data_IF_168321743150
#
_entry.id   IF_168321743150
#
_cell.length_a   1.000
_cell.length_b   1.000
_cell.length_c   1.000
_cell.angle_alpha   90.00
_cell.angle_beta   90.00
_cell.angle_gamma   90.00
#
_symmetry.space_group_name_H-M   'P 1'
#
loop_
_entity.id
_entity.type
_entity.pdbx_description
1 polymer ?
#
# COMPACT_ATOMS: atom_id res chain seq x y z
N UNK A 1 -31.35 -12.51 -24.11
CA UNK A 1 -30.69 -11.81 -23.32
C UNK A 1 -30.75 -10.45 -23.28
N UNK A 2 -30.79 -10.40 -21.66
CA UNK A 2 -31.21 -8.61 -21.07
C UNK A 2 -29.79 -8.06 -21.46
N UNK A 3 -30.45 -6.84 -21.97
CA UNK A 3 -29.75 -5.32 -23.04
C UNK A 3 -28.24 -5.24 -21.38
N UNK A 4 -27.46 -5.78 -20.95
CA UNK A 4 -26.87 -5.31 -20.45
C UNK A 4 -26.03 -4.18 -20.70
N UNK A 5 -25.42 -4.70 -22.28
CA UNK A 5 -24.53 -2.61 -22.66
C UNK A 5 -25.73 -1.26 -22.28
N UNK A 6 -26.84 -1.87 -22.62
CA UNK A 6 -28.35 -0.63 -22.40
C UNK A 6 -27.95 -0.32 -20.64
N UNK A 7 -27.88 -1.61 -19.59
CA UNK A 7 -27.90 -1.38 -18.67
C UNK A 7 -26.40 -0.35 -17.59
N UNK A 8 -25.24 -1.17 -18.91
CA UNK A 8 -24.11 0.05 -18.47
C UNK A 8 -24.39 1.43 -18.76
N UNK A 9 -24.67 1.69 -19.77
CA UNK A 9 -24.91 2.97 -20.27
C UNK A 9 -25.97 3.90 -19.29
N UNK A 10 -26.93 3.13 -19.25
CA UNK A 10 -27.71 4.02 -17.84
C UNK A 10 -27.13 4.13 -16.89
N UNK A 11 -26.55 3.80 -16.18
CA UNK A 11 -25.41 3.49 -14.99
C UNK A 11 -24.35 4.75 -15.12
N UNK A 12 -23.82 4.78 -16.21
CA UNK A 12 -22.37 5.47 -16.28
C UNK A 12 -23.76 7.23 -16.47
N UNK A 13 -24.57 7.02 -17.04
CA UNK A 13 -25.67 8.30 -17.01
C UNK A 13 -26.24 8.79 -16.10
N UNK A 14 -26.59 7.86 -15.16
CA UNK A 14 -27.14 8.48 -13.57
C UNK A 14 -26.03 8.76 -12.72
N UNK A 15 -25.02 7.80 -12.73
CA UNK A 15 -23.77 8.34 -12.08
C UNK A 15 -23.72 10.36 -12.07
N UNK A 16 -23.48 10.72 -13.24
CA UNK A 16 -23.00 11.80 -13.43
C UNK A 16 -24.47 12.79 -13.34
N UNK A 17 -25.35 12.28 -13.53
CA UNK A 17 -26.91 13.12 -13.43
C UNK A 17 -26.88 13.16 -11.42
N UNK A 18 -26.76 12.29 -10.80
CA UNK A 18 -26.96 12.09 -9.43
C UNK A 18 -25.93 13.03 -9.37
N UNK A 19 -24.45 13.29 -9.47
CA UNK A 19 -23.40 13.44 -9.15
C UNK A 19 -23.55 15.41 -8.94
N UNK A 20 -23.92 15.59 -10.30
CA UNK A 20 -24.48 17.08 -10.48
C UNK A 20 -25.69 17.66 -9.78
N UNK A 21 -26.44 16.31 -10.05
CA UNK A 21 -27.59 17.11 -8.95
C UNK A 21 -27.51 17.66 -7.39
N UNK A 22 -26.72 16.76 -6.58
CA UNK A 22 -26.03 16.00 -5.35
C UNK A 22 -25.52 17.69 -5.32
N UNK A 23 -24.39 18.12 -5.94
CA UNK A 23 -23.61 19.33 -5.93
C UNK A 23 -24.51 20.67 -6.32
N UNK A 24 -25.64 20.75 -7.35
CA UNK A 24 -26.16 22.24 -7.69
C UNK A 24 -27.86 21.92 -6.82
N UNK A 25 -28.11 21.16 -6.63
CA UNK A 25 -29.84 20.90 -5.97
C UNK A 25 -29.82 20.76 -4.65
N UNK A 26 -29.16 19.93 -4.17
CA UNK A 26 -29.28 19.51 -2.62
C UNK A 26 -28.31 20.30 -1.49
N UNK A 27 -28.73 21.24 -0.63
CA UNK A 27 -28.24 22.32 0.13
C UNK A 27 -29.14 21.78 1.67
N UNK A 28 -28.79 20.68 2.26
CA UNK A 28 -29.01 20.15 3.49
C UNK A 28 -28.15 20.34 4.10
N UNK A 29 -28.21 20.60 5.26
CA UNK A 29 -26.53 20.87 6.10
C UNK A 29 -26.38 19.72 6.90
N UNK A 30 -27.52 18.76 6.88
CA UNK A 30 -27.07 17.01 7.65
C UNK A 30 -25.95 16.52 6.23
N UNK A 31 -25.88 16.87 4.80
CA UNK A 31 -25.62 16.37 3.86
C UNK A 31 -23.81 16.65 3.90
N UNK A 32 -23.07 15.95 4.41
CA UNK A 32 -21.22 16.04 4.27
C UNK A 32 -20.52 15.97 2.99
N UNK A 33 -19.49 15.98 2.90
CA UNK A 33 -19.35 16.09 1.22
C UNK A 33 -18.98 14.78 0.71
N UNK A 34 -20.34 14.39 -0.13
CA UNK A 34 -20.57 13.31 -0.40
C UNK A 34 -20.12 13.30 -1.72
N UNK A 35 -19.61 11.75 -2.12
CA UNK A 35 -18.94 11.71 -3.51
C UNK A 35 -19.82 10.59 -4.24
N UNK A 36 -20.09 10.68 -5.23
CA UNK A 36 -20.76 9.28 -6.33
C UNK A 36 -19.51 8.36 -6.36
N UNK A 37 -19.31 7.55 -6.38
CA UNK A 37 -18.28 6.71 -6.75
C UNK A 37 -18.89 5.94 -8.11
N UNK A 38 -19.78 5.10 -7.76
CA UNK A 38 -20.25 3.77 -8.85
C UNK A 38 -21.71 4.21 -8.47
N UNK A 39 -22.21 3.44 -10.04
CA UNK A 39 -23.64 3.19 -9.87
C UNK A 39 -24.00 2.13 -10.82
N UNK A 40 -24.77 0.78 -10.46
CA UNK A 40 -25.23 0.00 -10.75
C UNK A 40 -26.76 -0.47 -11.25
N UNK A 41 -26.73 -0.70 -12.27
CA UNK A 41 -28.19 -0.76 -12.61
C UNK A 41 -28.68 -2.65 -13.37
N UNK A 42 -30.04 -3.14 -13.12
CA UNK A 42 -30.17 -3.85 -13.09
C UNK A 42 -30.58 -4.64 -14.40
N UNK A 43 -30.48 -5.56 -15.06
CA UNK A 43 -30.88 -6.16 -16.40
C UNK A 43 -31.71 -5.96 -16.72
N UNK A 44 -33.29 -5.77 -16.24
CA UNK A 44 -34.55 -4.98 -15.99
C UNK A 44 -34.93 -3.73 -16.33
N UNK A 45 -33.39 -2.68 -16.07
CA UNK A 45 -33.34 -1.42 -15.76
C UNK A 45 -34.50 -0.84 -14.91
N UNK A 46 -34.95 -2.10 -13.78
CA UNK A 46 -35.91 -1.39 -12.69
C UNK A 46 -35.48 -1.13 -11.31
N UNK A 47 -34.26 -1.34 -11.09
CA UNK A 47 -33.49 -0.93 -9.74
C UNK A 47 -31.68 -0.21 -10.48
N UNK A 48 -31.73 0.84 -9.57
CA UNK A 48 -30.65 1.08 -9.94
C UNK A 48 -29.90 1.31 -8.55
N UNK A 49 -28.50 0.82 -8.21
CA UNK A 49 -27.65 1.47 -7.03
C UNK A 49 -26.58 2.07 -7.33
N UNK A 50 -26.51 3.43 -6.07
CA UNK A 50 -25.61 4.07 -6.77
C UNK A 50 -25.05 4.27 -5.01
N UNK A 51 -23.18 4.15 -5.41
CA UNK A 51 -22.62 4.12 -4.34
C UNK A 51 -21.97 5.33 -4.51
N UNK A 52 -22.04 5.52 -3.12
CA UNK A 52 -21.09 7.11 -2.66
C UNK A 52 -20.40 6.92 -1.27
N UNK A 53 -19.17 7.38 -1.65
CA UNK A 53 -18.62 7.76 0.11
C UNK A 53 -19.11 8.94 0.50
N UNK A 54 -18.91 9.42 2.02
CA UNK A 54 -18.76 10.70 2.62
C UNK A 54 -17.86 10.66 3.70
N UNK A 55 -17.16 11.88 3.31
CA UNK A 55 -15.81 12.61 4.40
C UNK A 55 -16.47 12.61 5.39
N UNK A 56 -16.01 11.98 6.43
CA UNK A 56 -16.75 12.28 7.95
C UNK A 56 -16.73 11.31 8.57
N UNK A 57 -17.04 11.64 10.03
CA UNK A 57 -17.31 10.08 10.94
C UNK A 57 -18.56 9.46 10.90
N UNK A 58 -18.74 8.00 11.54
CA UNK A 58 -20.06 7.45 11.27
C UNK A 58 -21.36 8.42 11.38
N UNK A 59 -21.37 9.41 12.53
CA UNK A 59 -22.27 10.57 12.70
C UNK A 59 -22.84 11.20 11.20
N UNK A 60 -21.63 11.44 10.68
CA UNK A 60 -21.90 12.13 9.17
C UNK A 60 -22.26 11.49 8.22
N UNK A 61 -22.21 9.45 7.99
CA UNK A 61 -22.43 9.04 7.13
C UNK A 61 -23.76 8.47 7.15
N UNK A 62 -24.49 8.20 8.56
CA UNK A 62 -26.09 8.61 8.79
C UNK A 62 -26.78 9.74 8.62
N UNK A 63 -26.64 10.76 8.70
CA UNK A 63 -27.00 12.22 8.49
C UNK A 63 -27.14 12.11 7.07
N UNK A 64 -25.68 11.68 6.39
CA UNK A 64 -25.91 11.89 5.18
C UNK A 64 -26.69 10.74 4.30
N UNK A 65 -26.72 9.50 4.92
CA UNK A 65 -28.14 8.51 4.68
C UNK A 65 -29.13 8.90 4.61
N UNK A 66 -29.34 9.66 5.39
CA UNK A 66 -31.20 10.57 5.68
C UNK A 66 -31.31 10.92 4.70
N UNK A 67 -30.40 11.98 4.62
CA UNK A 67 -30.31 12.94 3.55
C UNK A 67 -30.42 12.85 2.22
N UNK A 68 -29.70 11.76 1.92
CA UNK A 68 -29.90 10.89 0.49
C UNK A 68 -31.25 10.51 0.40
N UNK A 69 -32.01 9.54 1.24
CA UNK A 69 -33.00 8.87 1.18
C UNK A 69 -34.17 10.07 1.09
N UNK A 70 -34.24 11.47 1.89
CA UNK A 70 -34.98 12.52 1.76
C UNK A 70 -35.16 12.91 0.15
N UNK A 71 -33.82 13.14 -0.36
CA UNK A 71 -33.59 13.67 -1.71
C UNK A 71 -33.87 12.83 -2.53
N UNK A 72 -34.18 11.57 -2.49
CA UNK A 72 -34.28 10.16 -3.62
C UNK A 72 -35.51 10.82 -4.45
N UNK A 73 -36.75 10.99 -3.70
CA UNK A 73 -37.62 11.59 -5.04
C UNK A 73 -37.43 13.01 -6.23
N UNK A 74 -36.27 13.63 -5.63
CA UNK A 74 -36.11 14.75 -6.46
C UNK A 74 -35.07 14.33 -7.77
N UNK A 75 -33.79 13.12 -7.08
CA UNK A 75 -32.91 12.53 -7.93
C UNK A 75 -33.68 11.75 -9.02
N UNK A 76 -34.56 10.85 -8.34
CA UNK A 76 -35.50 10.39 -9.67
C UNK A 76 -36.21 10.87 -10.60
N UNK A 77 -36.27 12.38 -9.89
CA UNK A 77 -37.09 12.81 -10.95
C UNK A 77 -36.58 13.63 -12.15
N UNK A 78 -35.27 14.20 -11.72
CA UNK A 78 -34.21 14.66 -12.29
C UNK A 78 -33.55 13.79 -13.34
N UNK A 79 -33.11 12.66 -12.78
CA UNK A 79 -32.92 11.38 -13.77
C UNK A 79 -33.62 11.10 -14.92
N UNK A 80 -35.28 10.77 -14.60
CA UNK A 80 -36.36 10.85 -15.66
C UNK A 80 -35.98 11.96 -16.63
N UNK A 81 -36.24 13.50 -16.25
CA UNK A 81 -36.12 14.38 -17.29
C UNK A 81 -34.89 14.70 -18.19
N UNK A 82 -33.64 14.10 -17.67
CA UNK A 82 -32.59 14.09 -18.16
C UNK A 82 -32.08 13.09 -19.16
N UNK A 83 -32.70 12.02 -19.00
CA UNK A 83 -32.24 10.53 -19.66
C UNK A 83 -33.89 10.42 -20.47
N UNK A 84 -35.29 10.65 -20.37
CA UNK A 84 -35.88 10.63 -21.34
C UNK A 84 -36.65 9.19 -21.15
N UNK A 85 -36.53 8.42 -20.35
CA UNK A 85 -36.94 7.32 -20.28
C UNK A 85 -38.11 6.92 -19.64
N UNK A 86 -39.11 6.08 -20.35
CA UNK A 86 -40.50 6.28 -19.78
C UNK A 86 -40.63 5.48 -18.63
N UNK A 87 -39.56 4.57 -17.84
CA UNK A 87 -39.42 4.05 -16.52
C UNK A 87 -37.78 4.21 -15.97
N UNK A 88 -38.43 5.45 -15.15
CA UNK A 88 -37.13 5.53 -14.25
C UNK A 88 -36.91 4.31 -13.08
N UNK A 89 -35.82 4.08 -12.64
CA UNK A 89 -35.66 3.25 -12.01
C UNK A 89 -35.47 3.45 -10.72
N UNK A 90 -35.68 2.70 -9.69
CA UNK A 90 -35.56 3.32 -8.14
C UNK A 90 -34.32 3.03 -7.70
N UNK A 91 -34.26 4.63 -6.64
CA UNK A 91 -32.31 4.48 -6.72
C UNK A 91 -32.45 3.98 -5.03
N UNK A 92 -31.65 3.29 -5.37
CA UNK A 92 -30.94 2.84 -3.92
C UNK A 92 -29.69 3.51 -3.43
N UNK A 93 -29.38 3.88 -2.58
CA UNK A 93 -28.09 4.29 -2.12
C UNK A 93 -27.40 3.72 -1.42
N UNK A 94 -25.92 3.01 -1.18
CA UNK A 94 -25.20 2.48 -0.42
C UNK A 94 -23.80 2.80 -0.19
N UNK A 95 -23.15 3.24 0.97
CA UNK A 95 -22.07 4.18 1.06
C UNK A 95 -20.72 3.05 1.07
N UNK A 96 -19.84 3.66 0.58
CA UNK A 96 -18.88 2.64 0.02
C UNK A 96 -17.61 2.79 1.16
N UNK A 97 -17.75 1.76 2.27
CA UNK A 97 -16.88 2.49 3.32
C UNK A 97 -15.88 1.78 3.12
N UNK A 98 -14.79 2.90 2.41
CA UNK A 98 -13.14 3.27 1.88
C UNK A 98 -12.96 3.41 3.57
N UNK A 99 -12.21 2.72 4.51
CA UNK A 99 -11.76 2.60 5.91
C UNK A 99 -10.69 3.87 5.65
N UNK A 100 -10.77 4.24 6.81
CA UNK A 100 -10.42 5.87 7.09
C UNK A 100 -8.89 6.09 7.07
N UNK A 101 -8.24 5.41 6.02
CA UNK A 101 -6.93 5.25 5.65
C UNK A 101 -6.17 6.19 6.06
N UNK A 102 -6.31 7.58 6.62
CA UNK A 102 -5.71 8.14 6.99
C UNK A 102 -5.11 8.07 8.26
N UNK A 103 -5.63 7.82 9.06
CA UNK A 103 -5.60 7.34 10.87
C UNK A 103 -4.40 6.39 10.68
N UNK A 104 -4.93 5.16 10.05
CA UNK A 104 -4.07 3.88 9.81
C UNK A 104 -2.76 4.71 9.68
N UNK A 105 -3.21 5.60 8.54
CA UNK A 105 -0.84 5.69 7.77
C UNK A 105 -0.61 6.98 8.85
N UNK A 106 -1.44 7.62 9.57
CA UNK A 106 -0.53 8.32 10.50
C UNK A 106 -0.19 7.38 11.99
N UNK A 107 -0.95 6.94 12.71
CA UNK A 107 -0.70 5.79 13.48
C UNK A 107 0.32 4.94 13.28
N UNK A 108 0.66 4.28 11.73
CA UNK A 108 1.76 3.68 11.46
C UNK A 108 2.96 4.83 11.25
N UNK A 109 2.90 6.10 10.53
CA UNK A 109 4.33 6.38 10.49
C UNK A 109 4.52 7.22 11.86
N UNK A 110 3.64 7.39 13.09
CA UNK A 110 3.76 7.65 14.22
C UNK A 110 5.10 6.52 15.05
N UNK A 111 4.50 5.80 14.48
CA UNK A 111 4.85 4.36 15.43
C UNK A 111 6.11 4.39 14.56
N UNK A 112 6.60 4.31 13.43
CA UNK A 112 8.03 3.92 13.06
C UNK A 112 8.49 5.68 13.54
N UNK A 113 8.60 6.62 13.43
CA UNK A 113 8.88 8.02 14.19
C UNK A 113 9.53 7.63 15.68
N UNK A 114 8.68 7.30 16.27
CA UNK A 114 8.97 6.71 17.18
C UNK A 114 10.26 5.55 17.05
N UNK A 115 10.47 4.50 16.81
CA UNK A 115 11.20 3.44 16.92
C UNK A 115 12.64 3.53 16.36
N UNK A 116 12.47 5.08 14.80
CA UNK A 116 13.92 5.58 14.91
C UNK A 116 14.20 6.45 15.58
N UNK A 117 13.69 6.92 16.49
CA UNK A 117 14.13 8.37 17.70
C UNK A 117 14.83 7.30 18.77
N UNK A 118 14.17 6.20 19.13
CA UNK A 118 14.86 4.92 20.04
C UNK A 118 15.75 4.75 19.23
N UNK A 119 16.39 4.31 17.89
CA UNK A 119 17.21 3.46 17.69
C UNK A 119 18.57 4.67 17.25
N UNK A 120 18.03 6.29 17.02
CA UNK A 120 18.79 7.02 17.22
C UNK A 120 19.74 7.77 18.15
N UNK A 121 18.59 7.18 19.51
CA UNK A 121 19.68 7.02 21.40
C UNK A 121 20.25 6.66 21.47
N UNK A 122 19.65 5.19 20.95
CA UNK A 122 20.87 3.98 21.18
C UNK A 122 21.63 4.23 20.42
N UNK A 123 21.68 4.29 18.99
CA UNK A 123 23.46 4.75 18.33
C UNK A 123 24.18 5.74 19.37
N UNK A 124 23.36 7.32 19.79
CA UNK A 124 24.32 7.90 20.12
C UNK A 124 25.44 7.26 21.54
N UNK A 125 25.19 6.64 21.88
CA UNK A 125 26.02 5.29 22.97
C UNK A 125 26.39 4.54 22.73
N UNK A 126 26.48 3.88 21.39
CA UNK A 126 26.79 2.37 20.92
C UNK A 126 28.49 3.03 20.41
N UNK A 127 29.41 2.27 20.98
CA UNK A 127 30.30 1.46 20.51
C UNK A 127 30.24 0.65 19.71
N UNK A 128 31.34 0.82 18.01
CA UNK A 128 31.54 0.32 17.41
C UNK A 128 31.87 -1.54 17.91
N UNK A 129 31.16 -2.72 18.03
CA UNK A 129 32.00 -3.73 18.32
C UNK A 129 33.37 -4.25 17.45
N UNK A 130 33.60 -3.62 16.22
CA UNK A 130 35.07 -4.17 15.71
C UNK A 130 36.13 -3.72 15.81
N UNK A 131 37.07 -3.67 16.23
CA UNK A 131 38.75 -3.89 16.01
C UNK A 131 38.86 -2.80 14.99
N UNK A 132 39.49 -1.41 15.15
CA UNK A 132 39.67 -0.27 14.22
C UNK A 132 40.74 -0.82 12.72
N UNK A 133 41.02 -2.45 12.64
CA UNK A 133 41.67 -2.91 11.56
C UNK A 133 40.85 -4.11 11.17
N UNK A 134 39.99 -4.36 10.45
CA UNK A 134 39.62 -5.57 10.27
C UNK A 134 40.89 -6.31 9.37
N UNK A 135 41.85 -6.17 8.87
CA UNK A 135 43.19 -7.09 8.09
C UNK A 135 43.87 -7.43 8.54
N UNK A 136 43.92 -8.79 8.55
CA UNK A 136 45.23 -9.71 9.19
C UNK A 136 46.86 -8.85 8.40
N UNK A 137 47.34 -8.05 9.54
CA UNK A 137 49.21 -7.97 9.03
C UNK A 137 49.31 -8.51 8.65
N UNK A 138 50.53 -8.91 7.36
CA UNK A 138 51.65 -10.08 7.10
C UNK A 138 52.99 -9.97 8.00
N UNK A 139 52.60 -11.38 8.07
CA UNK A 139 54.06 -11.34 9.28
C UNK A 139 55.58 -10.92 8.13
N UNK A 140 56.64 -10.16 8.78
CA UNK A 140 57.86 -9.79 8.55
C UNK A 140 58.78 -11.19 9.04
N UNK A 141 58.91 -11.67 8.06
CA UNK A 141 60.50 -12.62 8.49
C UNK A 141 61.11 -11.94 8.55
N UNK A 142 61.50 -11.86 10.37
CA UNK A 142 63.01 -11.32 10.82
C UNK A 142 63.75 -12.83 10.93
N UNK A 143 64.80 -12.74 9.67
CA UNK A 143 65.87 -13.25 9.83
C UNK A 143 66.45 -13.37 10.78
N UNK A 144 66.54 -14.15 12.13
CA UNK A 144 68.20 -13.89 12.72
C UNK A 144 68.07 -15.39 13.57
N UNK A 145 69.04 -16.14 13.09
CA UNK A 145 69.76 -17.47 12.85
C UNK A 145 69.55 -18.12 14.56
N UNK A 146 69.45 -19.33 14.13
CA UNK A 146 69.65 -20.42 15.31
C UNK A 146 70.82 -21.49 14.73
N UNK A 147 71.31 -21.35 15.05
CA UNK A 147 72.65 -22.78 15.74
C UNK A 147 71.79 -23.72 15.80
N UNK A 148 72.01 -24.95 15.05
CA UNK A 148 71.81 -26.44 15.76
C UNK A 148 72.31 -27.28 14.90
N UNK A 149 73.36 -27.87 15.89
CA UNK A 149 74.29 -29.28 15.24
C UNK A 149 73.78 -30.32 14.44
N UNK A 150 73.76 -31.33 13.78
CA UNK A 150 73.00 -32.38 12.70
C UNK A 150 73.66 -33.02 13.21
N UNK A 151 73.15 -34.14 14.48
CA UNK A 151 73.71 -35.44 14.44
C UNK A 151 72.70 -36.33 15.09
N UNK A 152 71.85 -37.14 14.25
CA UNK A 152 71.22 -38.58 14.49
C UNK A 152 69.86 -38.54 15.22
N UNK A 153 68.58 -39.80 14.30
CA UNK A 153 67.36 -39.84 13.76
C UNK A 153 66.66 -40.75 14.32
N UNK A 154 65.53 -40.92 13.88
CA UNK A 154 64.57 -42.09 14.14
C UNK A 154 63.34 -41.53 15.23
N UNK A 155 61.79 -41.80 14.93
CA UNK A 155 61.02 -42.98 14.75
C UNK A 155 59.56 -42.29 13.92
N UNK A 156 58.61 -42.74 13.15
CA UNK A 156 57.88 -42.73 13.13
C UNK A 156 56.38 -41.98 13.53
N UNK A 157 55.22 -41.62 13.09
CA UNK A 157 54.28 -42.72 13.25
C UNK A 157 52.82 -41.61 13.25
N UNK A 158 51.87 -41.87 12.65
CA UNK A 158 50.16 -41.76 12.69
C UNK A 158 49.45 -40.84 12.57
N UNK A 159 49.41 -40.24 11.07
CA UNK A 159 47.64 -40.50 10.53
C UNK A 159 46.50 -40.09 11.53
N UNK A 160 45.41 -39.43 10.35
CA UNK A 160 43.95 -38.58 10.73
C UNK A 160 43.95 -37.72 10.18
N UNK A 161 43.65 -37.69 8.83
CA UNK A 161 42.85 -37.72 8.26
C UNK A 161 41.39 -37.14 9.25
N UNK A 162 40.74 -36.24 8.76
CA UNK A 162 39.52 -36.06 8.85
C UNK A 162 38.60 -34.91 8.09
N UNK A 163 38.30 -35.09 6.98
CA UNK A 163 37.83 -34.17 5.74
C UNK A 163 36.61 -34.76 5.84
N UNK A 164 35.25 -33.52 6.21
CA UNK A 164 34.10 -33.17 5.56
C UNK A 164 33.70 -31.77 5.79
N UNK A 165 32.65 -31.15 5.32
CA UNK A 165 32.73 -30.66 3.28
C UNK A 165 32.08 -29.57 3.41
N UNK A 166 31.84 -29.56 2.32
CA UNK A 166 31.18 -28.05 1.72
C UNK A 166 29.57 -28.74 1.31
N UNK A 167 28.71 -27.54 1.98
CA UNK A 167 27.47 -27.57 0.81
C UNK A 167 26.54 -26.59 1.20
N UNK A 168 26.51 -25.92 0.35
CA UNK A 168 24.74 -24.93 0.07
C UNK A 168 24.29 -23.95 1.00
N UNK A 169 23.88 -22.70 1.22
CA UNK A 169 22.51 -22.17 0.29
C UNK A 169 22.82 -20.72 -0.16
N UNK A 170 22.05 -20.52 -1.10
CA UNK A 170 22.21 -19.39 -2.26
C UNK A 170 20.79 -18.65 -1.79
N UNK A 171 21.15 -17.19 -1.38
CA UNK A 171 19.71 -16.34 -2.03
C UNK A 171 19.78 -15.49 -1.15
N UNK A 172 19.85 -13.73 -1.93
CA UNK A 172 19.33 -12.75 -1.79
C UNK A 172 20.15 -11.94 -2.78
N UNK A 173 18.91 -11.77 -4.06
CA UNK A 173 18.26 -10.73 -4.47
C UNK A 173 18.62 -9.39 -4.06
N UNK A 174 18.01 -9.20 -5.52
CA UNK A 174 17.92 -8.34 -6.61
C UNK A 174 17.85 -6.84 -6.08
N UNK A 175 18.84 -5.97 -5.61
CA UNK A 175 18.14 -4.05 -5.82
C UNK A 175 18.39 -3.75 -6.90
N UNK A 176 17.43 -2.91 -7.35
CA UNK A 176 18.04 -1.99 -8.89
C UNK A 176 18.45 -0.37 -8.41
N UNK A 177 19.92 -0.28 -9.34
CA UNK A 177 20.00 1.46 -8.97
C UNK A 177 20.00 1.73 -10.07
N UNK A 178 20.09 3.42 -9.96
CA UNK A 178 18.97 3.93 -11.05
C UNK A 178 19.76 5.10 -12.14
N UNK A 179 19.34 4.84 -13.44
CA UNK A 179 19.29 5.19 -14.51
C UNK A 179 20.18 6.56 -14.56
N UNK A 180 21.12 6.77 -14.99
CA UNK A 180 21.61 8.45 -15.16
C UNK A 180 21.29 8.97 -16.25
N UNK A 181 20.43 10.46 -17.08
CA UNK A 181 20.21 10.81 -17.65
C UNK A 181 21.22 11.61 -17.92
N UNK A 182 21.52 11.12 -19.22
CA UNK A 182 22.68 12.10 -19.85
C UNK A 182 22.15 12.48 -21.58
N UNK A 183 20.87 13.30 -22.28
CA UNK A 183 21.42 14.45 -22.82
C UNK A 183 21.51 14.17 -24.32
N UNK A 184 20.48 14.82 -25.37
CA UNK A 184 20.75 14.82 -26.17
C UNK A 184 21.90 15.69 -27.35
N UNK A 185 22.46 16.08 -28.34
CA UNK A 185 21.55 16.67 -29.32
C UNK A 185 20.75 15.54 -30.16
#
# INVERSE_FOLDING_TARGET
MADSARARRLAVRIRQIVSATIEMQIKDPRLGMVTITDARVTSDLREATVFYTVYGDETQIEDSARALASATGVLRSTVGKQTGIKFVPTLAFIADIVPDTARELEEALERVRHADAELARAREGAEYAGEADPYRRPVEDTDDDLDANPDDPDEDGAAGDDAVPDDVRNGLDTAPQPQQTRSAP
#
